data_IF_336858574537
#
_entry.id   IF_336858574537
#
_cell.length_a   1.000
_cell.length_b   1.000
_cell.length_c   1.000
_cell.angle_alpha   90.00
_cell.angle_beta   90.00
_cell.angle_gamma   90.00
#
_symmetry.space_group_name_H-M   'P 1'
#
loop_
_entity.id
_entity.type
_entity.pdbx_description
1 polymer ?
#
# COMPACT_ATOMS: atom_id res chain seq x y z
N UNK A 1 -7.55 -11.51 19.34
CA UNK A 1 -6.91 -12.33 19.68
C UNK A 1 -6.11 -11.93 21.46
N UNK A 2 -5.17 -10.72 21.01
CA UNK A 2 -5.06 -10.20 22.58
C UNK A 2 -5.66 -10.03 23.76
N UNK A 3 -7.19 -10.02 23.53
CA UNK A 3 -8.33 -9.28 24.22
C UNK A 3 -8.22 -11.50 25.24
N UNK A 4 -8.31 -11.73 24.46
CA UNK A 4 -8.71 -13.34 24.75
C UNK A 4 -7.68 -14.00 25.09
N UNK A 5 -6.54 -13.66 24.89
CA UNK A 5 -5.23 -14.47 25.49
C UNK A 5 -4.69 -14.12 27.12
N UNK A 6 -5.16 -12.96 27.39
CA UNK A 6 -5.02 -11.76 28.39
C UNK A 6 -6.52 -12.14 29.55
N UNK A 7 -7.71 -12.35 28.54
CA UNK A 7 -8.88 -12.94 29.36
C UNK A 7 -8.63 -14.45 29.65
N UNK A 8 -8.38 -15.63 29.11
CA UNK A 8 -8.33 -16.74 29.20
C UNK A 8 -7.35 -16.45 30.80
N UNK A 9 -6.22 -15.68 30.89
CA UNK A 9 -5.53 -15.96 32.59
C UNK A 9 -6.41 -15.32 33.46
N UNK A 10 -7.45 -15.06 33.06
CA UNK A 10 -8.25 -14.50 34.59
C UNK A 10 -9.43 -15.27 34.72
N UNK A 11 -10.28 -16.10 33.67
CA UNK A 11 -11.62 -16.64 33.65
C UNK A 11 -11.23 -17.81 32.79
N UNK A 12 -12.26 -18.72 32.70
CA UNK A 12 -12.13 -20.01 32.42
C UNK A 12 -13.29 -19.80 31.05
N UNK A 13 -13.82 -19.03 30.81
CA UNK A 13 -15.36 -18.80 29.77
C UNK A 13 -14.78 -17.29 29.53
N UNK A 14 -14.33 -16.83 28.37
CA UNK A 14 -14.20 -15.69 27.61
C UNK A 14 -15.27 -15.29 26.99
N UNK A 15 -16.08 -15.97 26.28
CA UNK A 15 -16.97 -15.37 25.71
C UNK A 15 -18.40 -16.38 26.15
N UNK A 16 -20.03 -15.60 25.78
CA UNK A 16 -19.65 -14.17 25.83
C UNK A 16 -19.13 -13.25 26.60
N UNK A 17 -18.57 -12.08 25.56
CA UNK A 17 -17.53 -11.39 26.43
C UNK A 17 -18.57 -10.31 27.23
N UNK A 18 -17.83 -9.88 28.29
CA UNK A 18 -19.09 -8.97 29.07
C UNK A 18 -18.18 -7.12 29.30
N UNK A 19 -19.13 -6.50 29.43
CA UNK A 19 -18.23 -5.44 29.36
C UNK A 19 -17.20 -4.79 30.85
N UNK A 20 -17.67 -5.53 32.34
CA UNK A 20 -16.69 -5.37 33.15
C UNK A 20 -15.29 -6.02 32.87
N UNK A 21 -15.23 -7.11 31.82
CA UNK A 21 -13.95 -7.71 31.61
C UNK A 21 -13.28 -7.24 30.41
N UNK A 22 -13.72 -6.57 29.72
CA UNK A 22 -13.46 -5.67 28.41
C UNK A 22 -12.95 -4.46 29.16
N UNK A 23 -13.12 -3.79 30.28
CA UNK A 23 -12.75 -2.78 31.06
C UNK A 23 -12.01 -2.74 31.73
N UNK A 24 -11.66 -4.16 32.37
CA UNK A 24 -10.43 -4.33 33.20
C UNK A 24 -9.35 -5.23 32.11
N UNK A 25 -9.42 -5.46 31.08
CA UNK A 25 -8.64 -5.10 30.07
C UNK A 25 -8.26 -4.46 29.26
N UNK A 26 -8.73 -3.17 29.03
CA UNK A 26 -8.59 -1.88 28.66
C UNK A 26 -7.25 -1.16 29.65
N UNK A 27 -7.93 -1.49 30.67
CA UNK A 27 -7.67 -0.48 32.26
C UNK A 27 -6.16 -1.07 32.51
N UNK A 28 -5.99 -2.27 32.09
CA UNK A 28 -4.60 -2.97 32.32
C UNK A 28 -3.33 -3.25 31.09
N UNK A 29 -4.04 -2.48 29.99
CA UNK A 29 -3.42 -2.49 28.38
C UNK A 29 -3.04 -0.92 28.70
N UNK A 30 -4.01 0.17 29.36
CA UNK A 30 -3.89 1.64 28.75
C UNK A 30 -2.75 1.98 28.50
N UNK A 31 -1.45 1.79 29.50
CA UNK A 31 0.05 2.44 29.78
C UNK A 31 0.62 1.95 28.87
N UNK A 32 0.50 0.91 28.06
CA UNK A 32 1.48 0.00 27.20
C UNK A 32 0.80 -0.05 25.75
N UNK A 33 -0.25 0.15 25.62
CA UNK A 33 -1.12 -0.75 24.23
C UNK A 33 -0.19 0.64 23.20
N UNK A 34 -0.35 0.37 22.01
CA UNK A 34 -0.09 1.77 20.98
C UNK A 34 -1.45 2.64 20.87
N UNK A 35 -1.49 3.75 20.58
CA UNK A 35 -2.49 4.73 20.99
C UNK A 35 -3.84 4.43 19.61
N UNK A 36 -3.87 3.02 18.70
CA UNK A 36 -4.88 2.89 18.17
C UNK A 36 -5.09 1.56 18.75
N UNK A 37 -4.76 1.02 19.22
CA UNK A 37 -5.06 -0.86 19.60
C UNK A 37 -6.50 -0.84 20.06
N UNK A 38 -7.13 0.14 21.32
CA UNK A 38 -8.15 0.06 22.00
C UNK A 38 -9.29 0.29 20.98
N UNK A 39 -9.30 1.20 19.98
CA UNK A 39 -10.08 1.23 19.18
C UNK A 39 -10.11 0.44 18.62
N UNK A 40 -9.14 -0.27 17.72
CA UNK A 40 -9.37 -1.48 16.79
C UNK A 40 -9.89 -2.61 17.75
N UNK A 41 -9.47 -2.72 18.85
CA UNK A 41 -10.61 -3.94 19.73
C UNK A 41 -11.69 -3.57 19.77
N UNK A 42 -12.18 -2.55 19.41
CA UNK A 42 -14.02 -1.95 19.47
C UNK A 42 -14.25 -2.57 18.19
N UNK A 43 -13.51 -1.84 17.45
CA UNK A 43 -13.96 -2.30 15.78
C UNK A 43 -13.73 -4.08 15.71
N UNK A 44 -12.92 -4.64 16.22
CA UNK A 44 -13.32 -5.85 16.47
C UNK A 44 -14.40 -6.50 17.33
N UNK A 45 -14.98 -6.23 17.96
CA UNK A 45 -16.02 -6.58 18.53
C UNK A 45 -17.46 -5.83 18.05
N UNK A 46 -17.20 -4.67 17.29
CA UNK A 46 -18.17 -4.60 16.41
C UNK A 46 -18.36 -5.78 15.13
N UNK A 47 -17.97 -5.92 14.79
CA UNK A 47 -17.38 -7.00 13.73
C UNK A 47 -17.83 -8.18 14.21
N UNK A 48 -17.08 -8.62 15.16
CA UNK A 48 -17.86 -10.01 15.78
C UNK A 48 -19.40 -9.98 15.94
N UNK A 49 -19.85 -8.96 16.17
CA UNK A 49 -21.64 -8.48 16.41
C UNK A 49 -21.60 -8.80 15.26
N UNK A 50 -21.76 -7.45 14.16
CA UNK A 50 -22.20 -7.48 12.97
C UNK A 50 -22.32 -8.54 11.85
N UNK A 51 -21.09 -9.37 12.24
CA UNK A 51 -21.03 -10.55 11.12
C UNK A 51 -20.70 -11.47 11.32
N UNK A 52 -20.05 -12.21 12.95
CA UNK A 52 -20.59 -13.25 13.05
C UNK A 52 -21.50 -13.61 14.42
N UNK A 53 -22.09 -12.87 14.57
CA UNK A 53 -23.22 -12.42 15.31
C UNK A 53 -22.78 -12.87 16.81
N UNK A 54 -22.19 -12.45 17.53
CA UNK A 54 -21.73 -12.68 18.64
C UNK A 54 -22.66 -11.70 19.80
N UNK A 55 -23.58 -12.43 20.08
CA UNK A 55 -24.57 -11.82 21.06
C UNK A 55 -23.91 -11.24 22.56
N UNK A 56 -24.67 -10.00 23.37
CA UNK A 56 -23.97 -9.28 24.47
C UNK A 56 -22.65 -8.49 23.97
N UNK A 57 -22.66 -7.80 22.97
CA UNK A 57 -21.79 -7.11 22.63
C UNK A 57 -22.18 -5.48 22.75
N UNK A 58 -23.06 -5.65 22.85
CA UNK A 58 -23.74 -4.29 23.22
C UNK A 58 -23.21 -3.49 23.93
N UNK A 59 -23.55 -3.64 24.96
CA UNK A 59 -22.88 -3.54 26.62
C UNK A 59 -21.41 -2.81 26.40
N UNK A 60 -20.63 -3.53 25.62
CA UNK A 60 -19.34 -3.51 25.35
C UNK A 60 -19.03 -2.13 24.73
N UNK A 61 -19.84 -2.03 23.25
CA UNK A 61 -19.85 -1.06 22.60
C UNK A 61 -20.26 -0.11 23.22
N UNK A 62 -21.51 0.27 23.96
CA UNK A 62 -22.45 1.32 24.55
C UNK A 62 -21.29 1.92 25.81
N UNK A 63 -20.47 1.28 26.35
CA UNK A 63 -20.29 1.66 27.52
C UNK A 63 -19.29 3.06 27.59
N UNK A 64 -19.69 4.04 28.07
CA UNK A 64 -19.11 5.06 28.16
C UNK A 64 -17.73 5.15 29.15
N UNK A 65 -17.17 4.27 29.75
CA UNK A 65 -16.05 3.67 30.20
C UNK A 65 -14.99 3.23 29.43
N UNK A 66 -15.51 1.92 28.35
CA UNK A 66 -14.66 1.48 27.61
C UNK A 66 -14.33 2.30 26.11
N UNK A 67 -15.24 3.00 25.63
CA UNK A 67 -15.40 4.05 24.79
C UNK A 67 -14.54 5.24 25.31
N UNK A 68 -14.67 5.72 26.85
CA UNK A 68 -13.92 6.57 26.85
C UNK A 68 -12.33 6.38 27.00
N UNK A 69 -11.45 5.22 27.66
CA UNK A 69 -10.45 4.61 27.70
C UNK A 69 -9.94 4.86 26.10
N UNK A 70 -10.84 4.16 25.48
CA UNK A 70 -9.79 3.99 24.18
C UNK A 70 -9.73 5.64 23.60
N UNK A 71 -10.86 6.01 23.53
CA UNK A 71 -10.76 7.59 23.26
C UNK A 71 -9.28 8.82 23.71
N UNK A 72 -9.57 8.74 25.11
CA UNK A 72 -7.88 8.72 26.10
C UNK A 72 -6.66 8.46 25.70
N UNK A 73 -6.60 7.21 25.28
CA UNK A 73 -5.69 6.48 24.83
C UNK A 73 -5.75 6.81 22.89
N UNK A 74 -6.53 7.01 22.19
CA UNK A 74 -6.11 7.96 20.86
C UNK A 74 -5.47 8.98 21.32
N UNK A 75 -6.02 9.66 22.21
CA UNK A 75 -5.47 11.04 21.98
C UNK A 75 -3.73 11.38 22.07
N UNK A 76 -3.38 10.06 22.72
CA UNK A 76 -1.95 10.09 22.89
C UNK A 76 -1.12 9.43 21.22
N UNK A 77 -2.29 9.54 20.64
CA UNK A 77 -1.36 9.23 19.52
C UNK A 77 -0.74 10.36 18.66
N UNK A 78 0.57 10.13 18.50
CA UNK A 78 1.49 11.05 17.77
C UNK A 78 0.89 11.77 16.50
N UNK A 79 1.18 12.91 16.11
CA UNK A 79 1.09 13.70 14.70
C UNK A 79 1.16 12.59 13.92
N UNK A 80 0.45 12.57 12.97
CA UNK A 80 0.76 11.15 12.02
C UNK A 80 1.78 12.04 11.01
N UNK A 81 3.13 11.91 10.78
CA UNK A 81 4.05 11.86 9.74
C UNK A 81 3.59 11.43 8.28
N UNK A 82 3.35 12.19 7.71
CA UNK A 82 2.88 11.77 5.92
C UNK A 82 4.45 12.04 5.13
N UNK A 83 4.01 10.67 4.48
CA UNK A 83 5.65 10.45 3.60
C UNK A 83 6.22 11.70 3.15
N UNK A 84 7.13 12.06 2.63
CA UNK A 84 7.76 13.58 1.88
C UNK A 84 7.50 12.98 0.06
N UNK A 85 6.84 13.91 -0.76
CA UNK A 85 6.29 13.52 -2.29
C UNK A 85 7.82 13.49 -2.15
N UNK A 86 8.62 13.03 -3.96
CA UNK A 86 9.63 13.10 -4.42
C UNK A 86 9.80 14.66 -4.92
N UNK A 87 10.93 15.24 -5.05
CA UNK A 87 11.18 16.52 -5.39
C UNK A 87 11.89 15.86 -7.11
N UNK A 88 11.38 17.25 -7.39
CA UNK A 88 11.82 17.58 -8.81
C UNK A 88 13.30 16.41 -9.63
N UNK A 89 14.41 16.79 -9.06
CA UNK A 89 15.60 16.08 -8.92
C UNK A 89 15.24 14.38 -8.37
N UNK A 90 14.28 14.09 -7.89
CA UNK A 90 14.26 12.45 -7.61
C UNK A 90 13.68 12.41 -8.78
N UNK A 91 12.45 12.46 -9.39
CA UNK A 91 11.92 12.10 -10.67
C UNK A 91 12.46 12.18 -11.59
N UNK A 92 13.36 13.13 -11.57
CA UNK A 92 13.97 13.64 -13.08
C UNK A 92 15.49 12.42 -12.96
N UNK A 93 15.91 12.04 -11.79
CA UNK A 93 16.98 11.62 -11.46
C UNK A 93 16.32 9.86 -12.31
N UNK A 94 15.43 9.53 -11.63
CA UNK A 94 14.45 8.30 -12.01
C UNK A 94 14.41 8.18 -13.62
N UNK A 95 13.86 9.07 -14.26
CA UNK A 95 13.78 9.25 -15.41
C UNK A 95 15.17 8.83 -16.46
N UNK A 96 16.11 9.16 -15.63
CA UNK A 96 17.43 9.33 -16.22
C UNK A 96 17.93 7.51 -16.28
N UNK A 97 17.95 7.12 -14.92
CA UNK A 97 18.12 5.70 -14.66
C UNK A 97 17.05 4.39 -15.96
N UNK A 98 15.92 5.23 -15.45
CA UNK A 98 15.12 4.65 -16.82
C UNK A 98 15.57 4.37 -17.57
N UNK A 99 15.69 5.53 -18.39
CA UNK A 99 16.62 5.63 -19.81
C UNK A 99 17.65 5.09 -20.05
N UNK A 100 18.25 4.67 -19.28
CA UNK A 100 20.06 4.18 -19.56
C UNK A 100 20.58 5.12 -19.57
N UNK A 101 20.29 6.24 -19.30
CA UNK A 101 21.52 7.45 -18.90
C UNK A 101 22.57 7.66 -17.71
N UNK A 102 22.17 6.62 -16.70
CA UNK A 102 22.84 6.62 -15.93
C UNK A 102 23.76 5.39 -15.59
N UNK A 103 24.06 4.91 -16.13
CA UNK A 103 25.13 3.58 -16.53
C UNK A 103 24.56 2.48 -15.56
N UNK A 104 23.30 2.34 -15.31
CA UNK A 104 22.64 1.30 -13.89
C UNK A 104 22.15 0.17 -14.51
N UNK A 105 22.09 -0.76 -13.53
CA UNK A 105 21.40 -2.30 -13.96
C UNK A 105 20.01 -2.26 -14.43
N UNK A 106 20.32 -3.59 -15.40
CA UNK A 106 18.82 -3.32 -15.82
C UNK A 106 17.77 -3.72 -14.70
N UNK A 107 17.91 -4.73 -13.52
CA UNK A 107 16.70 -4.53 -12.75
C UNK A 107 16.45 -2.89 -12.14
N UNK A 108 17.77 -1.86 -12.04
CA UNK A 108 17.51 -0.98 -11.20
C UNK A 108 16.66 -0.10 -12.30
N UNK A 109 16.72 -0.27 -13.93
CA UNK A 109 16.21 0.53 -14.44
C UNK A 109 14.22 0.22 -14.65
N UNK A 110 14.26 -1.34 -14.43
CA UNK A 110 12.75 -1.83 -14.00
C UNK A 110 12.60 -1.40 -12.94
N UNK A 111 13.25 -1.17 -11.82
CA UNK A 111 12.31 -0.42 -10.78
C UNK A 111 12.40 0.91 -10.75
N UNK A 112 12.89 1.89 -11.32
CA UNK A 112 12.99 2.89 -11.58
C UNK A 112 11.89 3.61 -12.45
N UNK A 113 11.34 2.66 -13.75
CA UNK A 113 10.45 3.10 -14.52
C UNK A 113 9.22 2.45 -13.70
N UNK A 114 8.82 1.35 -12.58
CA UNK A 114 7.77 0.83 -11.96
C UNK A 114 7.63 2.25 -10.91
N UNK A 115 8.52 2.56 -10.46
CA UNK A 115 8.61 4.05 -9.51
C UNK A 115 8.04 5.25 -10.29
N UNK A 116 8.25 5.37 -11.58
CA UNK A 116 7.77 6.75 -12.60
C UNK A 116 6.11 6.14 -12.79
N UNK A 117 5.76 5.13 -13.04
CA UNK A 117 4.86 4.29 -13.15
C UNK A 117 3.99 5.13 -11.87
N UNK A 118 4.04 4.78 -10.63
CA UNK A 118 3.66 4.65 -9.63
C UNK A 118 3.68 6.40 -9.43
N UNK A 119 4.40 6.95 -9.72
CA UNK A 119 4.26 8.82 -10.30
C UNK A 119 3.34 9.02 -10.82
N UNK A 120 3.41 9.25 -12.24
CA UNK A 120 2.90 9.46 -13.57
C UNK A 120 1.76 8.89 -13.97
N UNK A 121 1.44 7.60 -12.48
CA UNK A 121 -0.11 7.08 -12.76
C UNK A 121 -1.07 7.13 -11.05
N UNK A 122 -0.64 8.53 -10.42
CA UNK A 122 -0.73 8.31 -8.51
C UNK A 122 -1.28 6.90 -8.28
N UNK A 123 -0.70 5.93 -8.68
CA UNK A 123 -0.94 4.64 -8.28
C UNK A 123 -0.57 3.93 -6.45
N UNK A 124 -1.38 3.84 -6.21
CA UNK A 124 -1.05 3.17 -4.83
C UNK A 124 0.11 1.55 -5.26
N UNK A 125 1.40 1.59 -4.86
CA UNK A 125 2.36 0.54 -4.51
C UNK A 125 1.43 -0.85 -4.70
N UNK A 126 0.78 -1.47 -3.45
CA UNK A 126 -0.09 -2.48 -3.54
C UNK A 126 -1.26 -2.28 -4.77
N UNK A 127 -1.57 -1.58 -5.64
CA UNK A 127 -2.65 -1.25 -6.68
C UNK A 127 -1.93 -1.83 -8.00
N UNK A 128 -0.68 -1.02 -7.88
CA UNK A 128 0.12 -1.18 -9.13
C UNK A 128 0.53 -2.57 -9.73
N UNK A 129 1.20 -3.26 -8.11
CA UNK A 129 0.94 -5.13 -8.38
C UNK A 129 0.50 -5.84 -8.84
N UNK A 130 -1.18 -5.37 -8.92
CA UNK A 130 -1.80 -6.24 -9.43
C UNK A 130 -2.57 -5.82 -10.45
N UNK A 131 -1.54 -5.29 -11.31
CA UNK A 131 -1.67 -5.03 -12.82
C UNK A 131 -1.54 -5.97 -13.83
N UNK A 132 -3.36 -6.43 -14.50
CA UNK A 132 -3.23 -7.27 -14.99
C UNK A 132 -3.14 -7.35 -17.07
N UNK A 133 -2.80 -5.88 -17.04
CA UNK A 133 -2.93 -5.53 -18.51
C UNK A 133 -2.62 -4.41 -18.63
N UNK A 134 -1.35 -3.62 -19.38
CA UNK A 134 -1.10 -2.81 -20.09
C UNK A 134 -0.93 -2.52 -21.16
N UNK A 135 -1.90 -1.30 -21.54
CA UNK A 135 -2.50 -0.74 -22.65
C UNK A 135 -0.72 0.65 -22.80
N UNK A 136 -0.35 -0.01 -23.95
CA UNK A 136 0.45 1.62 -24.11
C UNK A 136 -0.17 2.24 -25.34
N UNK A 137 -1.11 3.37 -25.24
CA UNK A 137 -1.23 4.05 -26.13
C UNK A 137 -0.59 5.47 -25.76
N UNK A 138 -0.60 5.99 -26.65
CA UNK A 138 0.43 7.49 -26.27
C UNK A 138 -0.16 8.17 -24.81
N UNK A 139 -1.31 7.82 -24.17
CA UNK A 139 -1.27 7.79 -22.63
C UNK A 139 -1.36 6.04 -22.44
N UNK A 140 -0.41 5.59 -21.50
CA UNK A 140 -0.53 4.56 -20.56
C UNK A 140 -1.75 4.31 -20.08
N UNK A 141 -2.66 3.38 -20.21
CA UNK A 141 -4.07 3.16 -19.67
C UNK A 141 -3.82 1.32 -19.35
N UNK A 142 -4.50 1.02 -17.69
CA UNK A 142 -4.31 0.34 -17.44
C UNK A 142 -5.20 -0.70 -16.52
N UNK A 143 -6.01 -1.75 -16.97
CA UNK A 143 -6.69 -2.51 -16.30
C UNK A 143 -6.68 -3.21 -15.17
N UNK A 144 -7.19 -3.33 -14.09
CA UNK A 144 -6.89 -4.19 -12.88
C UNK A 144 -7.70 -5.41 -13.47
N UNK A 145 -7.15 -6.47 -12.93
CA UNK A 145 -8.29 -7.81 -12.89
C UNK A 145 -7.94 -8.89 -12.02
N UNK A 146 -8.55 -10.06 -12.02
CA UNK A 146 -8.88 -11.37 -11.29
C UNK A 146 -8.02 -12.12 -11.92
N UNK A 147 -6.87 -13.22 -12.31
CA UNK A 147 -6.57 -13.83 -13.09
C UNK A 147 -7.84 -14.81 -13.46
N UNK A 148 -8.05 -15.36 -14.60
CA UNK A 148 -9.19 -16.42 -15.01
C UNK A 148 -8.20 -16.79 -16.38
N UNK A 149 -7.66 -18.61 -16.34
CA UNK A 149 -7.64 -19.37 -17.15
C UNK A 149 -8.45 -19.31 -17.71
N UNK A 150 -8.56 -18.70 -19.58
CA UNK A 150 -9.59 -19.43 -20.54
C UNK A 150 -10.28 -20.59 -19.94
N UNK A 151 -11.85 -20.72 -19.76
CA UNK A 151 -12.34 -21.38 -20.42
C UNK A 151 -13.70 -21.13 -20.23
N UNK A 152 -14.74 -21.19 -21.52
CA UNK A 152 -15.84 -20.52 -21.70
C UNK A 152 -16.81 -22.12 -20.77
N UNK A 153 -17.91 -20.63 -20.04
CA UNK A 153 -19.41 -20.84 -19.74
C UNK A 153 -19.60 -19.99 -18.68
N UNK A 154 -20.82 -19.29 -19.46
CA UNK A 154 -22.44 -18.43 -18.90
C UNK A 154 -21.87 -19.05 -17.21
N UNK A 155 -21.82 -18.06 -16.47
CA UNK A 155 -22.39 -18.08 -14.91
C UNK A 155 -22.19 -16.57 -14.20
N UNK A 156 -22.85 -16.17 -13.61
CA UNK A 156 -23.25 -14.55 -13.86
C UNK A 156 -22.39 -13.15 -12.94
N UNK A 157 -22.65 -12.20 -14.29
CA UNK A 157 -22.39 -10.62 -13.59
C UNK A 157 -22.45 -10.61 -11.90
N UNK A 158 -21.08 -10.71 -11.71
CA UNK A 158 -20.57 -9.91 -10.36
C UNK A 158 -19.92 -8.79 -10.60
N UNK A 159 -20.22 -7.87 -10.64
CA UNK A 159 -19.55 -6.29 -11.47
C UNK A 159 -18.18 -5.93 -10.85
N UNK A 160 -16.84 -6.95 -10.70
CA UNK A 160 -15.72 -6.60 -10.62
C UNK A 160 -15.37 -5.10 -11.33
N UNK A 161 -15.61 -3.89 -10.98
CA UNK A 161 -15.37 -2.99 -11.80
C UNK A 161 -13.54 -2.40 -11.87
N UNK A 162 -13.39 -2.98 -12.85
CA UNK A 162 -11.32 -2.39 -13.01
C UNK A 162 -11.48 -1.17 -12.75
N UNK A 163 -10.33 -0.69 -11.76
CA UNK A 163 -9.84 0.95 -11.97
C UNK A 163 -8.62 1.33 -12.84
N UNK A 164 -9.51 1.59 -14.14
CA UNK A 164 -8.52 2.25 -15.71
C UNK A 164 -7.26 3.63 -14.95
N UNK A 165 -6.22 2.94 -14.12
CA UNK A 165 -4.78 3.71 -14.37
C UNK A 165 -4.59 4.44 -15.43
N UNK A 166 -4.41 5.99 -15.51
CA UNK A 166 -3.59 6.46 -16.84
C UNK A 166 -2.27 6.88 -16.56
N UNK A 167 -1.74 7.25 -17.21
CA UNK A 167 -0.22 7.90 -16.80
C UNK A 167 0.62 8.54 -17.77
N UNK A 168 1.10 9.79 -17.72
CA UNK A 168 1.87 10.78 -18.89
C UNK A 168 3.30 10.52 -18.94
N UNK A 169 2.96 9.61 -20.29
CA UNK A 169 4.49 8.68 -21.05
C UNK A 169 5.46 9.56 -20.91
N UNK A 170 5.31 11.25 -21.00
CA UNK A 170 6.58 12.02 -21.31
C UNK A 170 6.76 13.02 -20.39
N UNK A 171 8.05 12.35 -19.56
CA UNK A 171 8.75 12.65 -18.20
C UNK A 171 8.86 14.19 -17.95
N UNK A 172 9.44 14.51 -16.69
CA UNK A 172 9.63 15.94 -16.54
C UNK A 172 10.85 16.56 -17.53
N UNK A 173 11.80 15.85 -18.15
CA UNK A 173 13.09 15.91 -18.55
C UNK A 173 12.94 15.88 -20.29
N UNK A 174 11.54 15.71 -20.53
CA UNK A 174 10.92 15.93 -21.56
C UNK A 174 11.62 14.25 -22.72
N UNK A 175 11.85 13.55 -21.16
CA UNK A 175 12.09 12.09 -22.22
C UNK A 175 10.98 10.83 -21.99
N UNK A 176 10.68 10.29 -22.73
CA UNK A 176 10.23 8.95 -23.17
C UNK A 176 10.44 7.81 -22.31
N UNK A 177 10.22 8.09 -21.02
CA UNK A 177 10.38 6.99 -19.73
C UNK A 177 9.58 5.76 -19.83
N UNK A 178 8.18 6.27 -20.05
CA UNK A 178 7.11 5.28 -20.60
C UNK A 178 8.14 3.96 -21.93
N UNK A 179 8.06 4.38 -23.04
CA UNK A 179 8.61 3.50 -24.11
C UNK A 179 10.17 3.25 -23.48
N UNK A 180 11.29 3.86 -22.84
CA UNK A 180 12.20 3.17 -22.39
C UNK A 180 11.83 1.97 -21.02
N UNK A 181 11.16 2.17 -20.57
CA UNK A 181 10.60 1.49 -19.36
C UNK A 181 10.12 -0.18 -20.21
N UNK A 182 9.43 0.27 -21.37
CA UNK A 182 8.69 -0.53 -22.01
C UNK A 182 10.00 -2.08 -22.56
N UNK A 183 11.06 -1.34 -23.45
CA UNK A 183 12.14 -1.97 -23.41
C UNK A 183 12.46 -2.47 -22.76
N UNK A 184 12.67 -2.45 -21.08
CA UNK A 184 13.45 -3.14 -20.38
C UNK A 184 12.91 -3.88 -19.91
N UNK A 185 10.98 -4.16 -19.56
CA UNK A 185 10.74 -4.95 -19.44
C UNK A 185 10.60 -5.97 -20.12
N UNK A 186 10.85 -5.96 -21.62
CA UNK A 186 10.75 -6.49 -22.65
C UNK A 186 12.13 -7.32 -22.64
N UNK A 187 13.47 -7.14 -22.38
CA UNK A 187 14.80 -6.96 -21.83
C UNK A 187 14.44 -8.18 -20.70
N UNK A 188 13.98 -7.73 -19.46
CA UNK A 188 14.02 -8.59 -18.68
C UNK A 188 12.60 -9.79 -18.84
N UNK A 189 12.41 -10.04 -19.98
CA UNK A 189 11.54 -10.61 -19.82
C UNK A 189 10.11 -11.02 -18.53
N UNK A 190 9.98 -9.66 -18.19
CA UNK A 190 9.08 -9.50 -17.44
C UNK A 190 7.62 -9.08 -17.69
N UNK A 191 7.43 -8.77 -18.69
CA UNK A 191 6.14 -8.56 -19.18
C UNK A 191 5.46 -9.99 -19.20
N UNK A 192 4.87 -10.80 -18.18
CA UNK A 192 4.11 -11.71 -18.43
C UNK A 192 2.45 -11.25 -18.17
N UNK A 193 1.43 -11.97 -18.51
CA UNK A 193 -0.07 -11.67 -17.43
C UNK A 193 0.45 -12.51 -16.13
N UNK A 194 1.15 -13.42 -15.95
CA UNK A 194 1.46 -14.31 -14.87
C UNK A 194 2.40 -13.88 -13.55
N UNK A 195 3.16 -12.38 -13.94
CA UNK A 195 3.97 -11.89 -13.26
C UNK A 195 3.26 -10.74 -12.68
N UNK A 196 3.72 -10.06 -11.35
CA UNK A 196 3.74 -8.38 -10.67
C UNK A 196 4.03 -8.14 -11.83
N UNK A 197 3.60 -6.43 -11.85
CA UNK A 197 4.03 -5.21 -12.12
C UNK A 197 5.58 -5.19 -11.84
N UNK A 198 6.25 -5.32 -10.69
CA UNK A 198 7.64 -5.06 -9.91
C UNK A 198 8.23 -6.70 -9.80
N UNK A 199 8.49 -7.48 -10.53
CA UNK A 199 8.59 -9.04 -9.34
C UNK A 199 9.98 -8.59 -8.86
N UNK A 200 9.92 -9.59 -7.66
CA UNK A 200 11.57 -9.95 -6.81
C UNK A 200 12.81 -10.24 -7.31
N UNK A 201 13.51 -9.52 -7.25
CA UNK A 201 15.01 -10.37 -8.45
C UNK A 201 15.06 -11.22 -7.53
N UNK A 202 15.52 -12.45 -8.46
CA UNK A 202 16.87 -13.33 -8.23
C UNK A 202 18.18 -13.49 -7.86
N UNK A 203 18.64 -13.73 -6.95
CA UNK A 203 20.19 -14.15 -6.76
C UNK A 203 20.89 -14.02 -8.15
N UNK A 204 20.57 -14.43 -8.97
CA UNK A 204 21.05 -14.88 -10.12
C UNK A 204 20.47 -13.98 -11.28
N UNK A 205 20.11 -12.76 -11.02
CA UNK A 205 19.50 -11.69 -11.97
C UNK A 205 18.02 -11.70 -12.75
N UNK A 206 17.37 -13.09 -12.46
CA UNK A 206 16.37 -13.49 -12.73
C UNK A 206 15.35 -12.38 -11.88
N UNK A 207 14.34 -12.77 -12.51
CA UNK A 207 12.85 -12.50 -11.95
C UNK A 207 11.73 -13.68 -11.03
N UNK A 208 11.44 -13.38 -10.10
CA UNK A 208 10.57 -14.68 -9.02
C UNK A 208 9.54 -13.80 -9.25
N UNK A 209 8.31 -15.26 -9.71
CA UNK A 209 7.04 -15.20 -9.69
C UNK A 209 5.88 -14.28 -8.65
N UNK A 210 6.82 -13.63 -7.92
CA UNK A 210 5.89 -12.83 -6.88
C UNK A 210 6.58 -11.11 -6.29
N UNK A 211 5.30 -10.94 -5.74
CA UNK A 211 5.62 -8.96 -6.18
C UNK A 211 6.15 -8.71 -5.27
N UNK A 212 7.37 -7.63 -5.46
CA UNK A 212 8.48 -7.38 -4.81
C UNK A 212 7.71 -6.75 -3.51
N UNK A 213 8.44 -7.41 -1.96
CA UNK A 213 7.53 -6.59 -0.98
C UNK A 213 7.77 -4.89 -0.76
N UNK A 214 6.86 -4.39 -0.32
CA UNK A 214 6.64 -2.83 0.19
C UNK A 214 7.45 -2.65 0.64
N UNK A 215 8.45 -2.63 2.12
CA UNK A 215 9.52 -2.92 2.51
C UNK A 215 11.13 -3.14 1.82
N UNK A 216 10.58 -3.57 0.81
CA UNK A 216 12.33 -3.65 0.04
C UNK A 216 11.78 -2.79 -1.07
N UNK A 217 10.88 -2.50 -1.91
CA UNK A 217 10.64 -1.34 -2.65
C UNK A 217 11.16 -0.11 -2.12
N UNK A 218 10.88 0.58 -0.77
CA UNK A 218 10.95 1.23 -0.44
C UNK A 218 12.49 1.81 -0.13
N UNK A 219 13.00 0.41 0.41
CA UNK A 219 14.68 0.50 0.81
C UNK A 219 15.20 0.67 -0.78
N UNK A 220 14.74 -0.15 -1.93
CA UNK A 220 15.21 -0.06 -3.41
C UNK A 220 14.83 1.59 -3.62
N UNK A 221 14.15 2.39 -3.58
CA UNK A 221 13.62 3.41 -4.08
C UNK A 221 14.41 4.41 -3.67
N UNK A 222 14.56 4.30 -2.03
CA UNK A 222 15.73 5.42 -1.19
C UNK A 222 17.24 4.60 -1.90
N UNK A 223 18.15 3.69 -2.12
CA UNK A 223 19.27 3.40 -2.75
C UNK A 223 19.61 4.03 -4.09
N UNK A 224 18.23 4.05 -5.00
CA UNK A 224 18.38 4.75 -6.34
C UNK A 224 18.66 6.10 -6.33
N UNK A 225 17.99 6.50 -5.35
CA UNK A 225 18.01 8.26 -5.44
C UNK A 225 19.23 8.67 -4.26
N UNK A 226 19.48 7.97 -3.39
CA UNK A 226 21.12 8.01 -2.45
C UNK A 226 21.75 8.58 -3.62
N UNK A 227 22.36 7.36 -4.33
CA UNK A 227 23.17 6.62 -5.33
C UNK A 227 22.98 7.97 -6.81
N UNK A 228 22.25 9.09 -6.43
CA UNK A 228 22.46 9.48 -7.58
C UNK A 228 22.45 11.27 -7.13
N UNK A 229 21.63 11.64 -6.38
CA UNK A 229 21.55 12.82 -5.45
C UNK A 229 22.49 13.06 -4.31
N UNK A 230 23.10 12.09 -3.65
CA UNK A 230 23.53 11.95 -2.29
C UNK A 230 22.71 11.31 -1.32
N UNK A 231 22.84 11.25 -0.02
CA UNK A 231 22.01 10.81 1.02
C UNK A 231 21.94 12.10 1.47
N UNK A 232 20.19 11.87 1.68
CA UNK A 232 19.89 13.65 2.53
C UNK A 232 18.73 12.79 3.37
N UNK A 233 18.68 13.53 4.70
CA UNK A 233 17.31 12.75 5.52
C UNK A 233 16.55 13.11 4.58
N UNK A 234 16.12 14.14 4.25
CA UNK A 234 14.46 13.93 3.35
C UNK A 234 14.22 12.69 2.81
N UNK A 235 15.18 11.52 2.42
CA UNK A 235 14.77 10.38 1.94
C UNK A 235 14.41 9.38 2.86
N UNK A 236 14.94 9.65 4.26
CA UNK A 236 14.33 8.67 5.36
C UNK A 236 13.10 8.80 5.36
N UNK A 237 12.48 9.73 5.27
CA UNK A 237 10.75 9.94 5.06
C UNK A 237 10.13 9.71 3.86
N UNK A 238 11.25 9.15 2.94
CA UNK A 238 10.84 8.64 1.36
C UNK A 238 10.28 7.03 1.25
N UNK A 239 9.08 6.68 0.52
CA UNK A 239 9.52 5.00 0.19
C UNK A 239 7.90 5.21 -0.60
N UNK A 240 7.35 4.04 -1.19
CA UNK A 240 6.35 3.93 -1.96
C UNK A 240 5.18 4.51 -2.25
N UNK A 241 4.80 4.82 -1.15
CA UNK A 241 3.81 6.07 -1.36
C UNK A 241 3.97 7.67 -1.69
N UNK A 242 5.31 8.13 -1.03
CA UNK A 242 5.37 9.21 -1.85
C UNK A 242 5.55 9.46 -3.12
N UNK A 243 5.25 8.42 -3.64
CA UNK A 243 5.56 8.29 -6.02
C UNK A 243 3.65 8.98 -5.71
N UNK A 244 3.00 7.84 -5.05
CA UNK A 244 1.54 8.47 -5.52
C UNK A 244 1.25 10.17 -4.83
N UNK A 245 1.79 10.31 -3.78
CA UNK A 245 2.05 12.08 -3.26
C UNK A 245 2.38 12.56 -3.65
N UNK A 246 4.04 12.40 -5.06
CA UNK A 246 3.84 13.70 -5.78
C UNK A 246 3.64 14.88 -6.23
N UNK A 247 2.64 13.99 -7.53
CA UNK A 247 2.23 14.56 -8.60
C UNK A 247 0.83 15.24 -8.01
N UNK A 248 0.20 14.51 -6.76
CA UNK A 248 -0.91 15.25 -6.18
C UNK A 248 -0.63 16.45 -5.45
N UNK A 249 0.39 16.46 -4.69
CA UNK A 249 1.29 17.34 -3.77
C UNK A 249 1.25 18.67 -4.61
N UNK A 250 2.15 18.57 -5.68
CA UNK A 250 2.29 19.41 -6.58
C UNK A 250 0.76 20.03 -7.08
N UNK A 251 -0.07 19.22 -7.55
CA UNK A 251 -1.44 19.80 -8.24
C UNK A 251 -2.44 20.42 -7.55
N UNK A 252 -2.09 19.99 -5.92
CA UNK A 252 -2.52 21.42 -4.58
C UNK A 252 -1.67 22.39 -4.89
N UNK A 253 -0.57 22.10 -4.72
CA UNK A 253 0.18 23.64 -4.78
C UNK A 253 0.42 24.03 -5.76
N UNK A 254 0.32 24.02 -7.11
CA UNK A 254 -0.40 24.34 -8.18
C UNK A 254 -2.07 25.26 -8.57
N UNK A 255 -2.71 24.56 -7.26
CA UNK A 255 -4.04 25.30 -7.17
C UNK A 255 -4.94 24.30 -7.89
N UNK A 256 -4.64 23.22 -8.48
CA UNK A 256 -6.10 22.22 -8.72
C UNK A 256 -7.18 22.12 -8.21
N UNK A 257 -8.30 22.43 -9.02
CA UNK A 257 -9.44 22.03 -8.38
C UNK A 257 -9.72 20.55 -7.38
N UNK A 258 -10.04 20.92 -6.19
CA UNK A 258 -10.13 19.63 -5.29
C UNK A 258 -11.05 18.38 -5.92
N UNK A 259 -12.12 18.71 -6.54
CA UNK A 259 -12.57 17.50 -7.58
C UNK A 259 -11.65 16.75 -8.50
N UNK A 260 -10.70 17.16 -9.46
CA UNK A 260 -9.92 16.93 -10.56
C UNK A 260 -9.05 16.36 -9.59
N UNK A 261 -7.87 16.94 -8.45
CA UNK A 261 -7.67 16.04 -7.59
C UNK A 261 -8.13 14.50 -7.18
N UNK A 262 -9.17 14.53 -6.48
CA UNK A 262 -10.06 13.08 -6.35
C UNK A 262 -9.93 12.56 -7.15
N UNK A 263 -10.42 12.84 -8.38
CA UNK A 263 -10.61 11.80 -9.57
C UNK A 263 -9.07 11.60 -10.08
N UNK A 264 -8.32 12.11 -9.90
CA UNK A 264 -6.80 12.09 -10.04
C UNK A 264 -6.06 10.80 -9.24
N UNK A 265 -6.28 11.06 -8.14
CA UNK A 265 -6.21 10.32 -6.95
C UNK A 265 -6.88 9.10 -6.99
N UNK A 266 -7.89 8.46 -7.52
CA UNK A 266 -8.79 7.58 -7.74
C UNK A 266 -10.16 7.41 -6.72
N UNK A 267 -10.52 8.54 -6.29
CA UNK A 267 -10.84 8.46 -4.88
C UNK A 267 -12.73 9.05 -5.50
N UNK A 268 -13.59 7.70 -5.06
CA UNK A 268 -15.01 7.94 -5.57
C UNK A 268 -15.30 8.51 -4.38
N UNK A 269 -16.86 9.94 -4.73
CA UNK A 269 -16.80 10.26 -3.52
C UNK A 269 -18.02 9.55 -3.23
N UNK A 270 -18.71 8.41 -1.44
CA UNK A 270 -19.35 7.92 -1.73
C UNK A 270 -20.51 9.05 -0.90
N UNK A 271 -20.06 10.65 -0.49
CA UNK A 271 -20.73 11.08 0.88
C UNK A 271 -21.68 12.26 -0.28
N UNK A 272 -21.66 13.05 -1.74
CA UNK A 272 -22.12 13.27 -2.31
C UNK A 272 -23.20 12.75 -3.51
N UNK A 273 -23.90 12.03 -3.08
CA UNK A 273 -24.95 11.72 -4.13
C UNK A 273 -24.84 11.57 -5.86
N UNK A 274 -23.49 11.85 -5.84
CA UNK A 274 -23.33 11.57 -6.95
C UNK A 274 -22.48 10.03 -7.73
N UNK A 275 -22.84 9.36 -7.25
CA UNK A 275 -22.84 7.71 -7.36
C UNK A 275 -22.74 7.41 -8.49
N UNK A 276 -23.74 8.46 -9.31
CA UNK A 276 -24.51 7.78 -10.49
C UNK A 276 -23.90 8.73 -11.65
N UNK A 277 -23.25 9.34 -11.61
CA UNK A 277 -22.30 10.37 -13.01
C UNK A 277 -21.17 9.92 -13.45
N UNK A 278 -20.47 9.29 -12.22
CA UNK A 278 -19.02 8.76 -12.61
C UNK A 278 -19.49 7.41 -13.29
N UNK A 279 -20.84 6.75 -13.66
CA UNK A 279 -21.31 5.54 -14.15
C UNK A 279 -21.55 5.38 -15.51
N UNK A 280 -21.60 6.90 -15.95
CA UNK A 280 -22.01 7.27 -17.51
C UNK A 280 -20.68 7.75 -17.82
N UNK A 281 -19.44 8.97 -17.03
CA UNK A 281 -18.70 9.42 -18.11
C UNK A 281 -17.80 8.57 -18.10
N UNK A 282 -17.82 7.91 -19.38
CA UNK A 282 -16.69 6.68 -20.52
C UNK A 282 -15.20 7.41 -19.90
N UNK A 283 -14.72 8.70 -19.71
CA UNK A 283 -13.23 9.11 -19.54
C UNK A 283 -13.48 10.31 -18.72
N UNK A 284 -14.35 10.17 -17.48
CA UNK A 284 -13.82 11.21 -15.88
C UNK A 284 -12.27 11.61 -15.81
N UNK A 285 -11.60 10.47 -16.37
CA UNK A 285 -9.84 11.05 -16.34
C UNK A 285 -9.49 12.08 -17.06
N UNK A 286 -9.98 12.12 -18.16
CA UNK A 286 -9.75 13.03 -19.37
C UNK A 286 -9.44 14.59 -18.85
N UNK A 287 -10.54 15.35 -18.59
CA UNK A 287 -10.03 16.85 -17.84
C UNK A 287 -8.62 16.75 -16.46
N UNK A 288 -8.76 15.94 -15.52
CA UNK A 288 -7.67 15.76 -15.24
C UNK A 288 -6.40 15.43 -15.44
N UNK A 289 -6.48 14.45 -16.34
CA UNK A 289 -4.88 14.19 -17.59
C UNK A 289 -4.56 15.69 -17.74
N UNK A 290 -5.60 16.16 -18.59
CA UNK A 290 -4.86 17.04 -19.50
C UNK A 290 -4.33 18.48 -18.32
N UNK A 291 -5.18 18.89 -17.41
CA UNK A 291 -4.89 19.52 -16.10
C UNK A 291 -3.22 19.38 -15.70
N UNK A 292 -2.83 17.83 -15.64
CA UNK A 292 -1.72 17.30 -15.36
C UNK A 292 -0.67 17.53 -15.83
N UNK A 293 -0.99 17.22 -17.26
CA UNK A 293 0.29 17.53 -18.17
C UNK A 293 0.31 18.80 -18.71
N UNK A 294 -0.58 19.68 -18.27
CA UNK A 294 -0.66 21.10 -17.88
C UNK A 294 0.56 21.78 -16.86
N UNK A 295 0.61 20.75 -15.81
CA UNK A 295 1.65 21.44 -14.66
C UNK A 295 2.84 21.16 -15.18
N UNK A 296 3.12 19.43 -15.34
CA UNK A 296 4.20 18.19 -15.77
C UNK A 296 4.64 19.55 -16.86
N UNK A 297 4.42 20.26 -17.87
CA UNK A 297 5.13 21.09 -18.89
C UNK A 297 5.47 21.87 -18.28
N UNK A 298 4.73 22.84 -17.53
CA UNK A 298 5.07 23.83 -16.29
C UNK A 298 6.45 23.55 -15.54
N UNK A 299 6.40 22.60 -15.23
CA UNK A 299 7.55 21.87 -14.35
C UNK A 299 8.56 21.68 -15.11
N UNK A 300 8.32 21.01 -16.13
CA UNK A 300 9.65 21.36 -16.81
C UNK A 300 10.24 22.94 -17.53
N UNK A 301 9.28 23.68 -17.92
CA UNK A 301 9.45 25.17 -18.39
C UNK A 301 10.61 25.43 -17.15
N UNK A 302 10.50 25.15 -16.03
CA UNK A 302 11.09 26.26 -15.02
C UNK A 302 9.52 27.14 -14.43
N UNK A 303 8.73 27.43 -15.27
CA UNK A 303 7.25 28.23 -14.80
C UNK A 303 6.68 27.63 -13.48
N UNK A 304 6.86 26.60 -13.13
CA UNK A 304 6.36 25.95 -11.96
C UNK A 304 7.14 25.36 -10.86
N UNK A 305 7.79 25.66 -10.12
CA UNK A 305 8.84 25.28 -9.17
C UNK A 305 8.12 24.25 -8.05
N UNK A 306 7.69 23.27 -8.00
CA UNK A 306 6.65 22.60 -6.47
C UNK A 306 7.93 22.47 -5.60
N UNK A 307 8.87 23.09 -5.43
CA UNK A 307 9.48 22.04 -4.24
C UNK A 307 10.08 23.42 -3.60
N UNK A 308 9.85 24.69 -4.01
CA UNK A 308 9.71 25.94 -3.29
C UNK A 308 8.96 26.31 -2.18
N UNK A 309 9.32 26.51 -0.99
CA UNK A 309 8.44 26.60 0.19
C UNK A 309 7.44 27.25 -0.45
N UNK A 310 5.85 27.22 0.28
CA UNK A 310 4.81 27.68 -0.17
C UNK A 310 4.47 29.52 -0.50
N UNK A 311 5.59 29.91 0.60
CA UNK A 311 5.48 31.27 0.98
C UNK A 311 6.75 32.31 -0.61
N UNK A 312 7.49 31.33 -0.62
CA UNK A 312 8.79 31.95 -2.04
C UNK A 312 7.75 31.64 -3.13
N UNK A 313 6.37 30.16 -3.38
CA UNK A 313 5.56 30.41 -4.41
C UNK A 313 4.38 31.67 -4.57
N UNK A 314 4.29 31.99 -3.46
CA UNK A 314 3.57 32.75 -3.32
C UNK A 314 3.52 34.33 -3.77
N UNK A 315 5.09 34.29 -3.22
CA UNK A 315 5.67 35.48 -3.53
C UNK A 315 5.87 36.24 -5.11
N UNK A 316 6.38 34.91 -5.37
CA UNK A 316 6.82 34.74 -7.33
C UNK A 316 5.32 35.12 -7.87
N UNK A 317 4.67 34.70 -7.06
CA UNK A 317 3.16 35.51 -7.94
C UNK A 317 2.93 36.44 -7.93
N UNK A 318 2.73 36.90 -6.58
CA UNK A 318 2.38 38.52 -6.06
C UNK A 318 3.37 38.89 -7.11
N UNK A 319 4.76 39.36 -7.40
CA UNK A 319 5.54 39.89 -8.13
C UNK A 319 4.84 39.98 -9.48
N UNK A 320 4.36 38.41 -9.85
CA UNK A 320 3.78 38.74 -11.18
C UNK A 320 2.47 38.83 -11.39
N UNK A 321 1.60 39.37 -10.56
CA UNK A 321 -0.15 39.53 -10.70
C UNK A 321 0.00 40.97 -10.47
N UNK A 322 1.05 41.79 -10.07
CA UNK A 322 1.20 42.98 -10.02
C UNK A 322 1.49 43.80 -12.03
N UNK A 323 1.01 42.65 -12.80
CA UNK A 323 0.76 43.35 -14.28
C UNK A 323 -0.38 42.83 -14.85
N UNK A 324 -1.01 41.88 -14.48
CA UNK A 324 -2.42 41.35 -14.96
C UNK A 324 -3.45 40.95 -13.92
N UNK A 325 -4.41 41.78 -13.99
CA UNK A 325 -6.02 40.98 -13.08
C UNK A 325 -7.53 41.24 -13.68
N UNK A 326 -8.40 40.73 -13.30
CA UNK A 326 -8.74 40.06 -12.59
C UNK A 326 -10.15 38.15 -12.90
N UNK A 327 -10.99 37.88 -12.19
CA UNK A 327 -11.03 37.75 -10.91
C UNK A 327 -11.32 36.01 -10.62
N UNK A 328 -11.27 35.99 -9.29
CA UNK A 328 -11.54 35.12 -7.66
C UNK A 328 -13.15 34.91 -8.06
N UNK A 329 -13.34 33.39 -7.95
CA UNK A 329 -14.56 32.78 -7.41
C UNK A 329 -13.94 32.18 -6.25
N UNK A 330 -15.13 32.33 -4.86
CA UNK A 330 -14.44 31.27 -3.35
C UNK A 330 -15.94 30.20 -3.97
N UNK A 331 -15.19 29.33 -3.55
CA UNK A 331 -16.02 28.13 -3.03
C UNK A 331 -15.40 27.59 -2.42
N UNK A 332 -16.71 26.90 -0.84
CA UNK A 332 -16.64 26.64 0.36
C UNK A 332 -15.60 25.33 0.36
N UNK A 333 -15.10 25.39 1.57
CA UNK A 333 -14.03 24.47 2.34
C UNK A 333 -14.52 23.76 2.84
N UNK A 334 -15.33 22.29 2.45
CA UNK A 334 -15.26 20.71 3.24
C UNK A 334 -14.12 19.84 3.72
N UNK A 335 -13.61 20.22 4.35
CA UNK A 335 -12.20 19.08 4.61
C UNK A 335 -12.66 18.05 5.59
N UNK A 336 -12.85 17.18 4.28
CA UNK A 336 -13.27 15.35 4.44
C UNK A 336 -11.74 14.70 4.82
N UNK A 337 -11.28 14.64 5.62
CA UNK A 337 -9.72 13.62 5.97
C UNK A 337 -10.32 12.29 5.92
N UNK A 338 -10.65 11.51 4.55
CA UNK A 338 -10.31 10.09 4.61
C UNK A 338 -9.25 9.75 4.96
N UNK A 339 -8.67 8.94 6.23
CA UNK A 339 -7.82 8.40 6.71
C UNK A 339 -7.70 7.06 5.62
N UNK A 340 -6.89 7.34 5.28
CA UNK A 340 -5.71 6.53 4.19
C UNK A 340 -4.81 5.90 5.48
N UNK A 341 -5.35 4.84 6.26
CA UNK A 341 -4.40 4.24 7.32
C UNK A 341 -3.23 3.61 6.55
N UNK A 342 -2.08 4.10 6.98
CA UNK A 342 -0.83 4.22 6.61
C UNK A 342 -0.73 2.57 7.31
N UNK A 343 0.21 1.96 6.54
CA UNK A 343 0.70 0.23 7.46
C UNK A 343 2.24 0.94 7.85
N UNK A 344 1.87 1.32 9.07
CA UNK A 344 3.33 1.16 10.10
C UNK A 344 3.60 0.08 10.08
N UNK A 345 4.98 -0.31 10.05
CA UNK A 345 5.49 -1.61 10.67
C UNK A 345 5.22 -1.48 11.99
N UNK A 346 3.90 -2.59 11.97
CA UNK A 346 3.27 -3.12 13.42
C UNK A 346 4.64 -4.50 14.27
N UNK A 347 4.54 -3.98 14.75
CA UNK A 347 4.85 -5.02 15.78
C UNK A 347 4.16 -5.96 16.23
N UNK A 348 4.20 -6.87 15.51
CA UNK A 348 2.97 -8.26 15.86
C UNK A 348 3.46 -9.25 16.87
N UNK A 349 4.62 -9.06 17.37
CA UNK A 349 4.90 -10.18 18.36
C UNK A 349 3.93 -10.89 19.06
N UNK A 350 3.62 -9.23 20.04
CA UNK A 350 2.28 -9.84 20.88
C UNK A 350 1.14 -10.52 20.43
N UNK A 351 1.05 -10.32 19.20
CA UNK A 351 -0.42 -10.97 18.45
C UNK A 351 -0.49 -12.45 18.02
N UNK A 352 0.91 -12.78 17.74
CA UNK A 352 1.48 -13.91 18.24
C UNK A 352 1.16 -14.50 19.30
N UNK A 353 2.18 -14.36 20.21
CA UNK A 353 2.25 -15.06 21.48
C UNK A 353 0.24 -14.91 21.82
N UNK A 354 -0.42 -14.22 21.80
CA UNK A 354 -1.44 -14.10 21.87
C UNK A 354 -2.53 -15.53 21.15
N UNK A 355 -2.13 -15.26 19.83
CA UNK A 355 -2.76 -16.34 18.99
C UNK A 355 -2.20 -17.83 19.26
N UNK A 356 -1.35 -18.33 19.74
CA UNK A 356 -0.04 -19.45 20.48
C UNK A 356 -1.39 -19.95 21.40
N UNK A 357 -1.37 -19.02 22.25
CA UNK A 357 -1.97 -19.40 24.09
C UNK A 357 -3.67 -19.38 23.82
N UNK A 358 -4.02 -18.82 22.68
CA UNK A 358 -5.42 -18.92 23.28
C UNK A 358 -6.26 -19.88 21.62
N UNK A 359 -5.72 -20.16 20.72
CA UNK A 359 -6.60 -21.00 19.68
C UNK A 359 -5.76 -22.93 19.25
N UNK A 360 -7.08 -23.51 20.20
CA UNK A 360 -6.38 -24.94 19.97
C UNK A 360 -6.06 -25.16 18.02
N UNK A 361 -5.01 -26.03 18.12
CA UNK A 361 -4.65 -26.30 16.57
C UNK A 361 -5.84 -26.38 15.27
N UNK A 362 -5.28 -25.23 14.76
CA UNK A 362 -6.12 -24.89 13.37
C UNK A 362 -5.22 -24.75 12.00
N UNK A 363 -5.48 -25.99 11.24
CA UNK A 363 -4.64 -26.10 10.15
C UNK A 363 -5.10 -25.15 8.96
N UNK A 364 -6.39 -24.87 9.29
CA UNK A 364 -7.57 -24.62 8.51
C UNK A 364 -7.96 -25.93 7.29
N UNK A 365 -7.72 -25.28 5.76
CA UNK A 365 -7.56 -26.78 4.82
C UNK A 365 -6.10 -27.34 4.52
N UNK A 366 -5.17 -27.06 5.62
CA UNK A 366 -4.03 -27.43 5.18
C UNK A 366 -3.93 -29.27 5.93
N UNK A 367 -3.62 -30.65 5.32
CA UNK A 367 -3.88 -31.81 5.99
C UNK A 367 -2.20 -31.88 6.46
N UNK A 368 -2.55 -31.49 7.84
CA UNK A 368 -1.36 -32.01 8.70
C UNK A 368 -0.53 -33.28 8.54
N UNK A 369 -1.48 -34.09 8.02
CA UNK A 369 -0.40 -35.93 8.35
C UNK A 369 0.45 -35.70 6.98
N UNK A 370 -0.20 -35.10 6.08
CA UNK A 370 0.98 -34.54 4.61
C UNK A 370 2.08 -34.17 4.23
N UNK A 371 2.45 -33.41 6.01
CA UNK A 371 2.91 -32.06 6.34
C UNK A 371 4.44 -33.45 7.25
N UNK A 372 5.86 -32.53 5.83
CA UNK A 372 6.75 -33.39 6.81
C UNK A 372 7.44 -33.04 8.37
N UNK A 373 7.11 -34.17 8.97
CA UNK A 373 7.67 -34.23 10.47
C UNK A 373 8.91 -33.36 10.66
N UNK A 374 9.94 -32.85 10.22
CA UNK A 374 10.43 -32.29 9.72
C UNK A 374 10.98 -31.01 9.46
N UNK A 375 9.73 -30.15 9.26
CA UNK A 375 9.08 -29.16 8.55
C UNK A 375 9.61 -27.85 9.47
N UNK A 376 10.46 -26.87 8.93
CA UNK A 376 10.68 -26.10 9.51
C UNK A 376 10.04 -24.58 9.29
N UNK A 377 9.29 -24.02 10.01
CA UNK A 377 8.13 -22.85 9.71
C UNK A 377 9.16 -21.55 9.59
N UNK A 378 8.64 -20.87 8.75
CA UNK A 378 9.36 -19.18 8.54
C UNK A 378 8.06 -18.34 8.61
N UNK A 379 7.66 -17.45 9.43
CA UNK A 379 6.80 -16.52 9.25
C UNK A 379 7.44 -15.04 8.44
N UNK A 380 6.75 -14.28 7.54
CA UNK A 380 7.09 -12.75 7.05
C UNK A 380 6.53 -11.94 8.30
N UNK A 381 7.96 -11.22 8.64
CA UNK A 381 7.59 -10.31 9.96
C UNK A 381 5.96 -9.10 9.37
N UNK A 382 6.44 -8.22 8.36
CA UNK A 382 4.80 -7.63 7.56
C UNK A 382 3.93 -8.20 7.46
N UNK A 383 3.75 -9.16 6.15
CA UNK A 383 3.08 -9.95 5.58
C UNK A 383 2.32 -11.13 6.14
N UNK A 384 3.03 -11.58 7.13
CA UNK A 384 2.69 -12.56 8.53
C UNK A 384 1.96 -14.12 7.58
N UNK A 385 2.54 -14.13 6.53
CA UNK A 385 2.21 -15.42 5.59
C UNK A 385 3.49 -16.48 6.03
N UNK A 386 3.07 -17.19 6.57
CA UNK A 386 3.72 -18.89 6.96
C UNK A 386 4.08 -19.47 5.73
N UNK A 387 5.64 -19.70 5.46
CA UNK A 387 6.50 -20.78 4.65
C UNK A 387 6.96 -21.75 5.31
N UNK A 388 7.02 -22.81 4.23
CA UNK A 388 8.09 -23.68 4.32
C UNK A 388 8.94 -23.59 4.06
N UNK A 389 10.75 -24.26 4.64
CA UNK A 389 11.64 -24.05 4.41
C UNK A 389 11.94 -25.37 3.33
N UNK A 390 12.79 -25.08 2.18
CA UNK A 390 13.10 -26.48 1.10
C UNK A 390 13.83 -27.32 1.63
N UNK A 391 15.33 -26.97 1.97
CA UNK A 391 16.07 -27.33 2.30
C UNK A 391 16.53 -27.78 4.03
N UNK A 392 17.28 -28.54 4.77
CA UNK A 392 17.95 -28.59 5.78
C UNK A 392 19.14 -27.22 6.17
N UNK A 393 19.72 -26.62 4.82
CA UNK A 393 20.38 -25.99 4.65
C UNK A 393 19.95 -24.45 5.27
N UNK A 394 18.54 -24.52 4.73
CA UNK A 394 17.52 -23.14 5.54
C UNK A 394 18.27 -22.17 4.80
N UNK A 395 18.53 -21.62 3.42
CA UNK A 395 18.49 -20.63 2.68
C UNK A 395 17.82 -20.27 1.75
N UNK A 396 16.72 -21.32 1.76
CA UNK A 396 15.28 -20.54 0.48
C UNK A 396 14.11 -21.37 1.23
N UNK A 397 12.79 -21.02 0.82
CA UNK A 397 11.87 -21.17 1.36
C UNK A 397 11.25 -22.05 0.48
N UNK A 398 10.06 -22.92 0.43
CA UNK A 398 9.48 -23.99 -0.99
C UNK A 398 9.37 -23.08 -2.16
N UNK A 399 8.22 -21.72 -2.09
CA UNK A 399 7.92 -20.89 -2.72
C UNK A 399 9.39 -20.10 -3.75
N UNK A 400 10.68 -20.62 -3.45
CA UNK A 400 11.42 -20.67 -3.99
C UNK A 400 11.75 -18.91 -3.47
N UNK A 401 11.58 -18.48 -2.16
CA UNK A 401 11.67 -17.10 -2.06
C UNK A 401 13.33 -17.47 -0.73
N UNK A 402 14.38 -16.66 -1.06
CA UNK A 402 15.26 -16.82 -0.27
C UNK A 402 14.79 -16.18 1.10
N UNK A 403 15.64 -16.71 1.97
CA UNK A 403 15.35 -16.46 3.87
C UNK A 403 16.44 -15.07 3.75
N UNK A 404 15.74 -14.03 4.44
CA UNK A 404 15.89 -13.10 4.48
C UNK A 404 15.97 -12.71 6.16
N UNK A 405 16.10 -11.16 6.80
CA UNK A 405 15.72 -10.67 8.00
C UNK A 405 14.49 -10.00 8.41
N UNK A 406 13.66 -10.50 6.93
CA UNK A 406 12.08 -10.31 7.13
C UNK A 406 11.40 -11.74 7.33
N UNK A 407 12.24 -13.04 7.23
CA UNK A 407 11.56 -13.77 7.54
C UNK A 407 12.15 -14.15 9.42
N UNK A 408 11.26 -14.24 9.90
CA UNK A 408 11.53 -15.49 11.88
C UNK A 408 11.35 -16.75 11.49
N UNK A 409 12.16 -17.40 12.16
CA UNK A 409 11.62 -18.64 11.97
C UNK A 409 11.06 -18.97 13.48
N UNK A 410 10.09 -19.45 13.15
CA UNK A 410 9.18 -19.98 14.16
C UNK A 410 9.84 -21.35 14.63
N UNK A 411 9.81 -21.31 16.30
CA UNK A 411 10.47 -22.26 16.92
C UNK A 411 9.61 -23.30 17.08
N UNK A 412 8.56 -23.70 17.15
CA UNK A 412 7.51 -24.40 17.09
C UNK A 412 7.13 -24.49 15.76
N UNK A 413 5.98 -25.47 15.20
CA UNK A 413 4.50 -25.57 14.41
C UNK A 413 3.56 -24.37 14.86
N UNK A 414 3.32 -23.79 13.98
CA UNK A 414 2.55 -22.36 14.21
C UNK A 414 0.69 -23.42 14.58
N UNK A 415 0.35 -22.98 15.72
CA UNK A 415 -1.12 -23.42 16.05
C UNK A 415 -2.20 -23.06 14.87
N UNK A 416 -1.74 -21.57 14.72
CA UNK A 416 -2.63 -21.39 13.54
C UNK A 416 -1.72 -21.63 11.76
N UNK A 417 -2.53 -22.15 10.92
CA UNK A 417 -1.61 -22.00 9.61
C UNK A 417 -2.01 -20.77 8.24
N UNK A 418 -2.28 -19.56 9.07
CA UNK A 418 -2.99 -18.79 8.05
C UNK A 418 -2.86 -17.62 8.88
N UNK A 419 -2.25 -16.45 7.90
CA UNK A 419 -2.13 -16.60 6.23
C UNK A 419 -1.19 -17.34 5.74
N UNK A 420 -0.85 -18.57 4.76
CA UNK A 420 0.10 -19.34 4.60
C UNK A 420 0.09 -19.57 3.27
N UNK A 421 1.48 -19.46 2.71
CA UNK A 421 2.11 -19.72 1.66
C UNK A 421 1.23 -20.36 0.46
N UNK A 422 0.45 -20.20 -0.47
CA UNK A 422 -0.36 -20.70 -1.00
C UNK A 422 0.81 -22.13 -2.48
N UNK A 423 2.04 -21.18 -2.36
CA UNK A 423 3.11 -22.33 -3.47
C UNK A 423 3.36 -23.40 -2.02
N UNK A 424 4.59 -22.93 -0.78
CA UNK A 424 4.55 -23.40 -0.18
C UNK A 424 3.74 -24.52 0.53
N UNK A 425 2.49 -24.33 0.80
CA UNK A 425 1.36 -25.18 0.92
C UNK A 425 0.35 -26.37 -0.06
N UNK A 426 1.05 -25.74 -1.53
CA UNK A 426 0.18 -26.18 -2.13
C UNK A 426 0.08 -28.13 -2.38
N UNK A 427 0.99 -28.96 -2.31
CA UNK A 427 1.44 -30.10 -1.83
C UNK A 427 0.11 -30.21 -0.33
N UNK A 428 -0.34 -29.84 0.35
CA UNK A 428 -0.89 -29.53 1.53
C UNK A 428 -1.86 -29.58 1.73
N UNK A 429 -2.37 -28.62 1.09
CA UNK A 429 -3.90 -27.87 1.04
C UNK A 429 -4.77 -29.71 0.71
N UNK A 430 -5.91 -29.94 1.15
CA UNK A 430 -7.31 -30.50 0.64
C UNK A 430 -7.90 -30.12 0.10
#
# INVERSE_FOLDING_TARGET
MRYVAWASGKTAIVFPAAEPLVYAYFDDVKDKAAPTSLKSVLSAFAFAKYVVGLKGVDEILESGRVRGLAARLFLQKRKLLQRNPLKVEHVALLERICCGLEGRSLQDRMAAGFFLFLVHARARFSDAQRVCKLLFVRLISISRGPRFEEQDQLLPREEGWFLPMAACALGLLGLRWADAWIDVMEECDSIHEDLPLLPCPGSNGTWRNVSLPCDQACVWLRSLLAQGVGPDEYLNNVGSHSCKRTILSWASKRGLPRDQRAISGYHTSKSAGVGTELIYEVDAQSAPLRAMASMLREVRSGKFMPDNPRGQQLAEECERSDEEDPPHSEDDMASSSGSSVDEEERDHSEDEQAVARTMERWPGRVDERRLPGDATYFRHRQSRVIHLTADEAGAHLICGRALSVQYGRCHERPAVLHPRCKQCFRAYVA
#
